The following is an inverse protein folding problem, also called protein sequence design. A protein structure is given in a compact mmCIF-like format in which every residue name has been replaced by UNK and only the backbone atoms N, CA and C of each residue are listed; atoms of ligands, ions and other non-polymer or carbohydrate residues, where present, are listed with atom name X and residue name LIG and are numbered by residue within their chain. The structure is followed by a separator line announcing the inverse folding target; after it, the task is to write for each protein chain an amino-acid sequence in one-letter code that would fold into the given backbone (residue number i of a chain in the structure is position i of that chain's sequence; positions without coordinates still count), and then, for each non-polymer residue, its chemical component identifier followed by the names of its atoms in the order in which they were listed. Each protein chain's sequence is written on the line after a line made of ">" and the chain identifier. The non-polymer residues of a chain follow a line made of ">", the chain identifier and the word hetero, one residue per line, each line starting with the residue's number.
data_IF_920589909225
#
_entry.id   IF_920589909225
#
_cell.length_a   1.000
_cell.length_b   1.000
_cell.length_c   1.000
_cell.angle_alpha   90.00
_cell.angle_beta   90.00
_cell.angle_gamma   90.00
#
_symmetry.space_group_name_H-M   'P 1'
#
loop_
_entity.id
_entity.type
_entity.pdbx_description
1 polymer ?
#
# COMPACT_ATOMS: atom_id res chain seq x y z
N UNK A 1 20.10 -5.73 7.96
CA UNK A 1 19.20 -4.24 7.70
C UNK A 1 17.69 -3.98 6.91
N UNK A 2 16.80 -3.58 7.46
CA UNK A 2 15.35 -3.29 6.51
C UNK A 2 15.74 -2.36 5.43
N UNK A 3 15.83 -2.67 4.41
CA UNK A 3 15.31 -1.82 3.50
C UNK A 3 14.38 -0.68 3.15
N UNK A 4 14.41 0.59 2.51
CA UNK A 4 13.29 1.24 2.08
C UNK A 4 13.32 1.35 1.05
N UNK A 5 12.11 1.57 0.34
CA UNK A 5 11.45 2.05 -0.71
C UNK A 5 10.68 3.52 -0.55
N UNK A 6 10.12 4.21 -1.86
CA UNK A 6 9.14 5.26 -1.07
C UNK A 6 8.68 4.85 -2.97
N UNK A 7 7.10 5.14 -2.76
CA UNK A 7 6.30 5.13 -4.28
C UNK A 7 5.60 6.09 -4.41
N UNK A 8 5.91 6.59 -5.24
CA UNK A 8 4.44 7.95 -5.60
C UNK A 8 3.31 7.61 -5.94
N UNK A 9 2.61 8.70 -5.83
CA UNK A 9 1.11 8.69 -6.05
C UNK A 9 0.47 9.88 -6.20
N UNK A 10 -0.60 10.42 -7.22
CA UNK A 10 -1.19 11.66 -7.34
C UNK A 10 -2.34 11.90 -5.86
N UNK A 11 -1.92 12.70 -5.14
CA UNK A 11 -2.17 13.74 -4.38
C UNK A 11 -4.14 14.09 -4.78
N UNK A 12 -4.96 14.08 -4.29
CA UNK A 12 -5.12 13.64 -2.64
C UNK A 12 -5.16 12.10 -2.45
N UNK A 13 -5.20 11.67 -1.39
CA UNK A 13 -5.24 10.23 -1.08
C UNK A 13 -5.95 10.25 0.37
N UNK A 14 -6.81 9.79 0.28
CA UNK A 14 -7.69 9.55 1.52
C UNK A 14 -6.95 7.89 2.74
N UNK A 15 -5.78 8.55 3.36
CA UNK A 15 -4.96 7.71 3.86
C UNK A 15 -6.05 7.44 4.87
N UNK A 16 -7.23 7.91 5.93
CA UNK A 16 -7.91 7.73 6.80
C UNK A 16 -8.64 6.86 6.90
N UNK A 17 -9.06 7.03 5.11
CA UNK A 17 -10.14 6.42 4.81
C UNK A 17 -9.94 4.58 4.52
N UNK A 18 -8.75 4.62 3.99
CA UNK A 18 -8.43 2.93 3.67
C UNK A 18 -8.01 2.53 4.99
N UNK A 19 -6.95 3.31 6.31
CA UNK A 19 -7.12 2.53 7.11
C UNK A 19 -8.06 2.49 7.70
N UNK A 20 -8.94 3.13 7.96
CA UNK A 20 -10.66 3.11 8.46
C UNK A 20 -10.69 1.03 7.91
N UNK A 21 -10.74 1.52 6.39
CA UNK A 21 -11.11 0.28 5.86
C UNK A 21 -10.37 -1.01 6.43
N UNK A 22 -9.03 -0.89 6.64
CA UNK A 22 -8.06 -1.85 6.49
C UNK A 22 -8.25 -2.59 7.91
N UNK A 23 -8.49 -1.61 8.71
CA UNK A 23 -8.00 -1.73 10.30
C UNK A 23 -9.10 -3.15 10.81
N UNK A 24 -10.46 -3.25 10.46
CA UNK A 24 -11.40 -4.52 10.91
C UNK A 24 -11.20 -5.41 10.19
N UNK A 25 -10.78 -5.22 9.07
CA UNK A 25 -10.58 -6.35 8.01
C UNK A 25 -8.69 -7.08 8.45
N UNK A 26 -8.37 -6.31 9.27
CA UNK A 26 -6.76 -7.03 9.32
C UNK A 26 -6.76 -8.52 9.89
N UNK A 27 -6.27 -9.69 9.31
CA UNK A 27 -6.17 -10.33 9.87
C UNK A 27 -5.03 -11.14 10.77
N UNK A 28 -5.71 -11.53 12.17
CA UNK A 28 -4.62 -11.76 13.31
C UNK A 28 -3.67 -12.55 13.36
N UNK A 29 -2.18 -11.96 13.35
CA UNK A 29 -0.96 -12.42 13.48
C UNK A 29 -0.20 -12.38 12.00
N UNK A 30 -1.25 -11.54 10.87
CA UNK A 30 -0.74 -11.65 9.01
C UNK A 30 -0.19 -10.24 9.58
N UNK A 31 -1.63 -9.56 9.98
CA UNK A 31 -1.66 -7.95 9.38
C UNK A 31 -2.08 -6.97 10.69
N UNK A 32 -0.85 -6.02 10.80
CA UNK A 32 -1.74 -4.72 11.81
C UNK A 32 -1.67 -3.32 11.04
N UNK A 33 -2.85 -2.61 11.14
CA UNK A 33 -2.99 -1.51 11.30
C UNK A 33 -3.09 -0.81 12.44
N UNK A 34 -2.34 0.14 12.05
CA UNK A 34 -1.55 1.64 12.79
C UNK A 34 -2.43 2.70 12.22
N UNK A 35 -2.23 3.81 13.06
CA UNK A 35 -2.98 5.04 12.81
C UNK A 35 -2.59 5.82 11.49
N UNK A 36 -1.50 5.24 11.12
CA UNK A 36 -0.68 6.11 9.81
C UNK A 36 0.33 4.58 8.81
N UNK A 37 0.26 3.81 9.23
CA UNK A 37 0.72 2.72 8.85
C UNK A 37 -0.02 1.11 8.89
N UNK A 38 0.34 0.47 8.25
CA UNK A 38 0.54 -1.49 7.47
C UNK A 38 1.22 -2.00 7.69
N UNK A 39 1.27 -3.08 8.93
CA UNK A 39 1.80 -4.34 8.64
C UNK A 39 1.84 -4.95 8.28
N UNK A 40 2.44 -6.06 7.21
CA UNK A 40 1.87 -7.25 6.76
C UNK A 40 2.79 -7.95 6.55
N UNK A 41 2.27 -9.52 6.84
CA UNK A 41 3.47 -10.43 6.36
C UNK A 41 3.20 -11.10 4.84
N UNK A 42 4.00 -11.33 3.84
CA UNK A 42 3.68 -12.08 2.66
C UNK A 42 4.52 -13.21 2.35
N UNK A 43 4.22 -14.07 1.42
CA UNK A 43 4.99 -14.87 0.54
C UNK A 43 4.83 -14.77 -0.96
N UNK A 44 6.04 -14.78 -2.11
CA UNK A 44 5.63 -14.56 -3.54
C UNK A 44 6.20 -15.47 -4.11
N UNK A 45 6.14 -15.92 -5.19
CA UNK A 45 7.05 -16.88 -5.93
C UNK A 45 7.80 -15.84 -7.13
N UNK A 46 9.67 -15.94 -6.57
CA UNK A 46 9.97 -15.03 -8.01
C UNK A 46 11.07 -15.67 -8.52
N UNK A 47 11.27 -15.76 -9.72
CA UNK A 47 12.52 -17.08 -10.80
C UNK A 47 12.49 -18.23 -9.73
N UNK A 48 11.23 -18.67 -9.04
CA UNK A 48 11.39 -20.32 -9.31
C UNK A 48 11.56 -20.45 -7.85
N UNK A 49 11.62 -19.53 -7.20
CA UNK A 49 11.92 -19.67 -5.32
C UNK A 49 10.68 -19.16 -4.93
N UNK A 50 10.50 -19.19 -3.97
CA UNK A 50 9.48 -18.50 -2.44
C UNK A 50 9.79 -17.73 -2.00
N UNK A 51 10.02 -16.38 -1.73
CA UNK A 51 9.91 -15.32 -1.34
C UNK A 51 9.17 -15.31 0.06
N UNK A 52 9.36 -15.44 1.45
CA UNK A 52 8.17 -15.17 2.55
C UNK A 52 9.27 -13.83 3.27
N UNK A 53 8.40 -13.43 3.75
CA UNK A 53 9.12 -11.98 4.74
C UNK A 53 8.06 -11.31 4.83
N UNK A 54 8.28 -9.62 5.36
CA UNK A 54 7.21 -8.74 5.76
C UNK A 54 7.70 -7.51 5.16
N UNK A 55 6.21 -6.53 5.37
CA UNK A 55 6.42 -5.44 4.98
C UNK A 55 5.83 -4.10 5.64
N UNK A 56 6.01 -2.88 5.75
CA UNK A 56 5.69 -1.87 6.76
C UNK A 56 5.10 -0.78 5.61
N UNK A 57 4.20 -0.22 5.47
CA UNK A 57 3.70 1.01 4.73
C UNK A 57 3.29 1.97 5.44
N UNK A 58 4.55 3.60 5.43
CA UNK A 58 3.22 4.44 6.17
C UNK A 58 3.35 6.00 5.07
N UNK A 59 2.24 6.39 5.37
CA UNK A 59 1.91 7.42 4.92
C UNK A 59 2.55 8.91 5.78
N UNK A 60 3.83 9.22 4.55
CA UNK A 60 4.62 10.23 5.88
C UNK A 60 4.14 11.21 5.26
N UNK A 61 3.88 11.76 3.80
CA UNK A 61 4.78 12.84 2.90
C UNK A 61 3.03 12.55 2.15
N UNK A 62 2.68 13.94 1.62
CA UNK A 62 1.94 13.67 0.49
C UNK A 62 2.71 13.65 -0.99
N UNK A 63 1.93 12.60 -1.91
CA UNK A 63 2.03 12.20 -2.65
C UNK A 63 3.64 11.12 -3.28
N UNK A 64 3.49 10.48 -1.47
CA UNK A 64 4.47 9.35 -1.57
C UNK A 64 4.37 8.68 -0.52
N UNK A 65 4.69 7.00 -0.78
CA UNK A 65 4.42 5.93 0.58
C UNK A 65 5.93 5.48 0.78
N UNK A 66 5.88 5.15 1.57
CA UNK A 66 7.49 4.47 2.39
C UNK A 66 6.84 3.61 2.69
N UNK A 67 7.81 2.34 2.12
CA UNK A 67 7.57 1.03 2.18
C UNK A 67 9.29 0.26 2.61
N UNK A 68 9.21 -0.14 3.75
CA UNK A 68 9.66 -0.85 4.86
C UNK A 68 10.02 -2.39 4.45
N UNK A 69 10.92 -3.04 3.98
CA UNK A 69 10.64 -4.40 3.79
C UNK A 69 11.69 -5.65 4.16
N UNK A 70 11.66 -6.42 4.81
CA UNK A 70 12.39 -8.03 4.93
C UNK A 70 13.66 -7.73 4.14
N UNK A 71 14.99 -8.03 4.48
CA UNK A 71 16.23 -8.35 3.60
C UNK A 71 15.62 -10.06 2.52
N UNK A 72 14.63 -10.68 3.03
CA UNK A 72 14.13 -12.11 2.02
C UNK A 72 13.46 -11.78 0.94
N UNK A 73 12.98 -10.11 1.25
CA UNK A 73 12.00 -9.76 -0.26
C UNK A 73 12.35 -8.66 -1.33
N UNK A 74 13.50 -8.29 -1.11
CA UNK A 74 14.50 -7.93 -1.96
C UNK A 74 14.84 -8.24 -2.85
N UNK A 75 15.22 -10.01 -3.21
CA UNK A 75 15.25 -10.34 -4.58
C UNK A 75 14.14 -10.23 -5.24
N UNK A 76 12.91 -10.36 -4.70
CA UNK A 76 11.60 -10.12 -5.15
C UNK A 76 11.06 -9.40 -5.68
N UNK A 77 11.42 -8.03 -5.20
CA UNK A 77 11.07 -6.72 -5.10
C UNK A 77 10.62 -6.28 -5.97
N UNK A 78 11.32 -6.52 -7.58
CA UNK A 78 10.20 -5.96 -8.74
C UNK A 78 9.16 -6.63 -9.18
N UNK A 79 9.03 -7.94 -8.74
CA UNK A 79 7.10 -8.68 -8.52
C UNK A 79 6.93 -7.96 -7.53
N UNK A 80 7.30 -7.62 -6.67
CA UNK A 80 6.04 -7.26 -5.35
C UNK A 80 5.85 -5.62 -5.53
N UNK A 81 6.54 -4.91 -6.17
CA UNK A 81 6.16 -3.42 -6.59
C UNK A 81 4.97 -3.28 -7.25
N UNK A 82 4.46 -4.04 -8.54
CA UNK A 82 2.86 -4.06 -8.97
C UNK A 82 2.04 -3.97 -7.80
N UNK A 83 2.43 -5.14 -7.08
CA UNK A 83 1.18 -5.75 -5.95
C UNK A 83 1.13 -4.87 -4.65
N UNK A 84 2.36 -4.29 -4.24
CA UNK A 84 1.88 -2.88 -3.75
C UNK A 84 0.97 -1.74 -4.47
N UNK A 85 1.58 -1.39 -5.38
CA UNK A 85 0.65 -0.05 -6.30
C UNK A 85 -0.43 -0.62 -6.87
N UNK A 86 -0.94 -2.06 -6.90
CA UNK A 86 -2.24 -2.11 -6.85
C UNK A 86 -3.12 -2.01 -5.87
N UNK A 87 -2.56 -2.92 -4.34
CA UNK A 87 -3.15 -3.05 -3.13
C UNK A 87 -3.13 -1.51 -2.49
N UNK A 88 -2.47 -0.62 -2.77
CA UNK A 88 -2.80 0.72 -1.96
C UNK A 88 -3.27 1.38 -3.09
N UNK A 89 -3.56 1.15 -4.77
CA UNK A 89 -3.58 1.89 -5.83
C UNK A 89 -3.17 3.10 -5.66
N UNK A 90 -2.24 3.05 -6.03
CA UNK A 90 -0.92 4.40 -6.25
C UNK A 90 -1.29 4.94 -7.54
N UNK A 91 -1.78 3.84 -8.48
CA UNK A 91 -1.81 4.63 -9.29
C UNK A 91 -3.29 5.46 -10.15
N UNK A 92 -4.26 5.85 -8.92
CA UNK A 92 -5.16 6.08 -9.48
C UNK A 92 -5.09 7.52 -9.66
N UNK A 93 -5.94 8.37 -10.46
CA UNK A 93 -6.70 9.67 -10.83
C UNK A 93 -7.35 10.29 -10.30
N UNK A 94 -7.10 10.70 -9.19
CA UNK A 94 -8.20 11.15 -7.73
C UNK A 94 -9.06 12.41 -8.24
N UNK A 95 -8.19 13.52 -9.35
CA UNK A 95 -8.75 14.42 -10.05
C UNK A 95 -9.65 13.98 -11.13
N UNK A 96 -10.11 12.65 -11.85
CA UNK A 96 -10.68 12.23 -13.06
C UNK A 96 -11.40 11.94 -12.26
N UNK A 97 -11.48 11.16 -11.28
CA UNK A 97 -12.45 9.98 -10.58
C UNK A 97 -13.41 11.01 -9.77
N UNK A 98 -12.93 12.84 -9.30
CA UNK A 98 -13.95 13.86 -8.41
C UNK A 98 -14.59 13.85 -9.71
N UNK A 99 -13.90 14.29 -10.88
CA UNK A 99 -14.74 14.63 -11.87
C UNK A 99 -16.16 14.03 -12.42
N UNK A 100 -15.77 12.68 -12.16
CA UNK A 100 -16.66 11.60 -12.71
C UNK A 100 -17.96 11.14 -11.72
N UNK A 101 -17.62 11.31 -10.49
CA UNK A 101 -18.55 11.17 -9.15
C UNK A 101 -19.23 12.35 -8.93
N UNK A 102 -18.68 13.79 -9.28
CA UNK A 102 -19.17 14.51 -8.72
C UNK A 102 -19.60 15.20 -7.32
N UNK A 103 -20.77 15.20 -6.92
CA UNK A 103 -20.78 15.59 -5.78
C UNK A 103 -20.55 14.76 -4.28
N UNK A 104 -21.24 13.23 -4.92
CA UNK A 104 -21.36 11.67 -4.66
C UNK A 104 -19.99 11.51 -4.10
N UNK A 105 -18.63 11.94 -4.42
CA UNK A 105 -17.66 11.30 -4.54
C UNK A 105 -16.63 11.80 -3.09
N UNK A 106 -15.82 11.05 -2.34
CA UNK A 106 -14.58 11.53 -1.50
C UNK A 106 -13.92 11.47 -1.85
N UNK A 107 -13.08 12.97 -1.82
CA UNK A 107 -11.50 13.58 -2.32
C UNK A 107 -10.42 12.28 -1.97
N UNK A 108 -9.96 11.79 -2.89
CA UNK A 108 -8.69 11.14 -3.02
C UNK A 108 -9.05 9.59 -2.26
N UNK A 109 -10.41 9.18 -2.42
CA UNK A 109 -10.46 7.75 -2.05
C UNK A 109 -9.58 7.13 -3.23
N UNK A 110 -10.06 5.75 -2.89
CA UNK A 110 -9.31 4.32 -3.04
C UNK A 110 -10.09 3.38 -3.20
N UNK A 111 -9.41 2.48 -3.99
CA UNK A 111 -9.72 0.94 -3.91
C UNK A 111 -8.98 0.25 -3.20
N UNK A 112 -9.20 0.27 -1.91
CA UNK A 112 -8.11 -1.03 -1.45
C UNK A 112 -8.76 -2.48 -1.77
N UNK A 113 -7.19 -3.16 -2.17
CA UNK A 113 -7.33 -4.43 -3.40
C UNK A 113 -6.49 -5.59 -2.80
#
# INVERSE_FOLDING_TARGET
>A
PASRLRLAYRPPYDVAGVLAFLAPRAVAGVERVDADSITRSLALDHAGRRHAGWLRVRFERAGEVSVELSATLWPAVGSLLPLLRRWLDLDADPDAIGAALGAGGVPGQRLPG
#
